data_IF_429149453686
#
_entry.id   IF_429149453686
#
_cell.length_a   1.000
_cell.length_b   1.000
_cell.length_c   1.000
_cell.angle_alpha   90.00
_cell.angle_beta   90.00
_cell.angle_gamma   90.00
#
_symmetry.space_group_name_H-M   'P 1'
#
loop_
_entity.id
_entity.type
_entity.pdbx_description
1 polymer ?
#
# COMPACT_ATOMS: atom_id res chain seq x y z
N UNK A 1 27.60 -23.17 0.41
CA UNK A 1 27.17 -21.84 0.86
C UNK A 1 26.16 -21.00 -0.11
N UNK A 2 24.99 -21.28 1.24
CA UNK A 2 24.10 -20.52 0.33
C UNK A 2 23.99 -18.73 -0.27
N UNK A 3 24.04 -18.76 -1.11
CA UNK A 3 24.13 -17.18 -1.97
C UNK A 3 22.87 -16.79 -1.30
N UNK A 4 23.53 -15.42 -1.06
CA UNK A 4 22.43 -14.26 -0.49
C UNK A 4 21.66 -13.33 -2.06
N UNK A 5 20.36 -12.87 -1.82
CA UNK A 5 19.85 -12.42 -2.77
C UNK A 5 20.20 -11.42 -2.96
N UNK A 6 20.75 -10.65 -4.29
CA UNK A 6 21.41 -9.82 -4.71
C UNK A 6 19.99 -8.22 -4.57
N UNK A 7 20.27 -7.20 -4.54
CA UNK A 7 19.75 -6.24 -4.29
C UNK A 7 18.41 -5.85 -5.65
N UNK A 8 18.75 -6.76 -6.60
CA UNK A 8 18.02 -6.27 -7.90
C UNK A 8 16.90 -7.97 -7.83
N UNK A 9 17.64 -9.07 -7.32
CA UNK A 9 16.81 -10.01 -7.05
C UNK A 9 15.46 -9.55 -5.73
N UNK A 10 16.26 -9.01 -4.99
CA UNK A 10 14.71 -8.46 -4.25
C UNK A 10 14.03 -7.45 -4.42
N UNK A 11 14.49 -6.36 -5.67
CA UNK A 11 13.40 -5.70 -6.01
C UNK A 11 12.32 -6.17 -6.94
N UNK A 12 13.38 -7.32 -7.36
CA UNK A 12 12.41 -8.25 -8.37
C UNK A 12 11.07 -8.58 -7.48
N UNK A 13 11.38 -9.31 -6.56
CA UNK A 13 10.05 -9.74 -6.19
C UNK A 13 9.71 -8.98 -5.32
N UNK A 14 10.26 -8.05 -4.69
CA UNK A 14 9.24 -7.18 -3.81
C UNK A 14 8.05 -6.51 -4.69
N UNK A 15 8.59 -6.11 -6.33
CA UNK A 15 7.62 -5.84 -7.13
C UNK A 15 6.87 -6.37 -7.77
N UNK A 16 6.83 -7.81 -7.73
CA UNK A 16 5.92 -9.01 -8.34
C UNK A 16 5.11 -9.46 -7.07
N UNK A 17 5.33 -9.41 -5.49
CA UNK A 17 4.71 -9.28 -4.43
C UNK A 17 3.38 -7.59 -4.36
N UNK A 18 3.73 -6.70 -4.86
CA UNK A 18 3.09 -5.20 -4.68
C UNK A 18 2.75 -5.13 -6.27
N UNK A 19 2.56 -6.30 -7.05
CA UNK A 19 1.93 -5.83 -8.32
C UNK A 19 0.57 -6.75 -7.92
N UNK A 20 0.75 -7.84 -7.27
CA UNK A 20 -0.33 -8.93 -7.04
C UNK A 20 -0.83 -8.33 -5.99
N UNK A 21 -0.72 -7.50 -5.01
CA UNK A 21 -1.50 -6.89 -4.03
C UNK A 21 -2.69 -5.95 -4.19
N UNK A 22 -1.69 -4.71 -5.06
CA UNK A 22 -2.46 -3.88 -6.05
C UNK A 22 -3.18 -4.21 -6.88
N UNK A 23 -3.23 -5.48 -7.69
CA UNK A 23 -3.87 -5.68 -9.19
C UNK A 23 -5.00 -6.47 -8.35
N UNK A 24 -5.20 -7.30 -7.27
CA UNK A 24 -6.41 -7.84 -6.30
C UNK A 24 -6.99 -6.58 -5.39
N UNK A 25 -6.13 -5.54 -5.13
CA UNK A 25 -7.09 -4.65 -4.34
C UNK A 25 -8.22 -3.66 -5.77
N UNK A 26 -7.04 -3.25 -6.79
CA UNK A 26 -7.88 -2.97 -8.10
C UNK A 26 -9.08 -3.07 -8.26
N UNK A 27 -8.43 -4.62 -8.74
CA UNK A 27 -10.24 -5.55 -8.85
C UNK A 27 -11.08 -5.69 -8.37
N UNK A 28 -11.00 -5.61 -6.86
CA UNK A 28 -11.88 -5.53 -5.82
C UNK A 28 -12.55 -4.35 -5.69
N UNK A 29 -11.92 -3.27 -5.77
CA UNK A 29 -12.64 -1.66 -5.50
C UNK A 29 -13.14 -1.26 -7.10
N UNK A 30 -12.86 -1.28 -7.71
CA UNK A 30 -13.63 -1.16 -9.63
C UNK A 30 -14.77 -2.57 -9.57
N UNK A 31 -15.14 -3.51 -8.71
CA UNK A 31 -16.21 -4.56 -9.25
C UNK A 31 -17.34 -4.06 -8.52
N UNK A 32 -17.49 -2.67 -7.41
CA UNK A 32 -18.24 -2.04 -6.68
C UNK A 32 -18.38 -0.89 -6.06
N UNK A 33 -19.04 0.11 -6.14
CA UNK A 33 -18.45 1.28 -5.40
C UNK A 33 -19.45 1.22 -3.71
N UNK A 34 -19.91 0.15 -3.85
CA UNK A 34 -21.06 0.03 -2.59
C UNK A 34 -19.95 -0.43 -1.17
N UNK A 35 -19.72 0.53 -0.35
CA UNK A 35 -19.37 0.75 1.19
C UNK A 35 -19.71 -1.11 1.31
N UNK A 36 -18.59 -1.78 2.20
CA UNK A 36 -18.84 -2.85 2.46
C UNK A 36 -17.91 -3.42 3.63
N UNK A 37 -17.67 -4.34 4.28
CA UNK A 37 -16.31 -4.73 5.02
C UNK A 37 -15.26 -4.99 4.24
N UNK A 38 -16.01 -5.98 2.80
CA UNK A 38 -14.50 -6.19 1.88
C UNK A 38 -13.94 -4.86 0.99
N UNK A 39 -15.01 -3.83 0.63
CA UNK A 39 -14.30 -2.40 -0.02
C UNK A 39 -13.13 -2.19 0.84
N UNK A 40 -13.54 -1.92 2.24
CA UNK A 40 -12.75 -1.53 3.17
C UNK A 40 -11.41 -2.45 3.41
N UNK A 41 -11.36 -3.72 3.45
CA UNK A 41 -10.35 -4.29 3.54
C UNK A 41 -9.24 -4.47 1.87
N UNK A 42 -10.12 -4.27 0.79
CA UNK A 42 -9.45 -3.67 -0.50
C UNK A 42 -8.76 -2.49 -0.32
N UNK A 43 -9.62 -1.62 0.29
CA UNK A 43 -8.98 0.20 0.75
C UNK A 43 -7.39 -0.19 1.53
N UNK A 44 -7.42 -1.22 2.68
CA UNK A 44 -6.28 -1.40 3.21
C UNK A 44 -4.99 -1.83 2.67
N UNK A 45 -5.48 -2.83 2.16
CA UNK A 45 -4.47 -3.70 0.94
C UNK A 45 -3.81 -2.65 0.19
N UNK A 46 -4.42 -2.25 -0.59
CA UNK A 46 -4.02 -1.35 -1.75
C UNK A 46 -3.18 -0.22 -0.64
N UNK A 47 -3.57 0.94 0.34
CA UNK A 47 -2.84 1.87 1.23
C UNK A 47 -1.47 0.76 1.75
N UNK A 48 -1.50 -0.32 2.14
CA UNK A 48 -0.56 -0.98 2.64
C UNK A 48 0.39 -1.18 1.47
N UNK A 49 -0.08 -1.57 0.08
CA UNK A 49 0.67 -1.61 -0.36
C UNK A 49 1.95 -0.69 -1.49
N UNK A 50 1.00 0.15 -1.49
CA UNK A 50 1.77 1.49 -1.63
C UNK A 50 2.07 1.90 -0.75
N UNK A 51 2.07 1.74 0.32
CA UNK A 51 3.03 2.73 1.87
C UNK A 51 4.15 1.17 1.42
N UNK A 52 4.32 0.04 1.01
CA UNK A 52 5.31 -0.60 0.76
C UNK A 52 6.33 0.12 -0.21
N UNK A 53 5.87 0.28 -1.26
CA UNK A 53 6.40 0.86 -2.42
C UNK A 53 6.88 2.22 -2.15
N UNK A 54 5.87 2.63 -1.67
CA UNK A 54 7.17 4.39 -0.95
C UNK A 54 8.25 3.68 -0.21
N UNK A 55 8.08 2.98 0.33
CA UNK A 55 9.56 2.78 1.31
C UNK A 55 10.25 1.71 0.29
N UNK A 56 10.22 1.12 -0.57
CA UNK A 56 11.17 0.50 -1.61
C UNK A 56 11.65 1.90 -2.61
N UNK A 57 10.83 3.19 -2.95
CA UNK A 57 11.26 3.94 -3.40
C UNK A 57 12.60 4.28 -3.71
N UNK A 58 13.18 4.50 -2.91
CA UNK A 58 14.65 5.16 -2.19
C UNK A 58 15.81 3.97 -2.98
N UNK A 59 15.56 2.94 -2.78
CA UNK A 59 16.35 1.56 -3.46
C UNK A 59 15.98 1.84 -4.43
N UNK A 60 15.55 2.18 -5.57
CA UNK A 60 15.77 2.14 -7.03
C UNK A 60 16.32 3.19 -7.72
N UNK A 61 17.09 3.89 -6.40
CA UNK A 61 17.66 4.99 -7.56
C UNK A 61 18.73 4.63 -8.44
N UNK A 62 19.40 3.65 -8.17
CA UNK A 62 20.61 3.30 -8.64
C UNK A 62 20.31 2.85 -10.48
N UNK A 63 18.76 2.11 -10.40
CA UNK A 63 18.37 1.87 -11.67
C UNK A 63 17.90 3.15 -12.66
N UNK A 64 17.69 4.06 -12.03
CA UNK A 64 17.38 4.90 -13.33
C UNK A 64 18.41 5.54 -14.10
N UNK A 65 19.39 5.19 -13.86
CA UNK A 65 20.79 5.94 -14.65
C UNK A 65 20.39 4.66 -15.61
N UNK A 66 20.17 3.63 -16.09
CA UNK A 66 19.67 2.82 -17.24
C UNK A 66 18.44 2.60 -17.46
N UNK A 67 17.53 2.92 -16.52
CA UNK A 67 16.02 2.94 -16.90
C UNK A 67 15.42 4.31 -16.39
N UNK A 68 15.57 5.30 -17.17
CA UNK A 68 15.34 6.66 -16.59
C UNK A 68 13.72 7.40 -16.42
N UNK A 69 13.23 6.20 -17.11
CA UNK A 69 11.49 6.27 -17.34
C UNK A 69 11.17 5.79 -15.60
N UNK A 70 11.76 5.05 -15.17
CA UNK A 70 11.25 4.11 -13.71
C UNK A 70 11.03 5.80 -12.91
N UNK A 71 12.63 6.56 -12.94
CA UNK A 71 12.59 8.15 -12.05
C UNK A 71 11.86 8.81 -12.46
N UNK A 72 10.90 8.98 -13.44
CA UNK A 72 10.07 10.03 -14.05
C UNK A 72 8.88 9.16 -13.36
N UNK A 73 8.66 8.13 -13.23
CA UNK A 73 6.96 7.58 -12.93
C UNK A 73 7.11 7.45 -11.36
N UNK A 74 8.20 7.22 -10.71
CA UNK A 74 8.69 7.49 -8.84
C UNK A 74 8.07 8.77 -8.99
N UNK A 75 9.01 10.10 -9.64
CA UNK A 75 8.96 11.53 -9.53
C UNK A 75 7.32 11.90 -9.73
N UNK A 76 6.44 11.29 -10.23
CA UNK A 76 4.97 11.84 -10.43
C UNK A 76 4.18 11.00 -9.60
N UNK A 77 4.76 10.15 -9.36
CA UNK A 77 3.68 9.36 -7.79
C UNK A 77 4.21 9.59 -6.39
N UNK A 78 5.31 10.50 -6.35
CA UNK A 78 5.73 10.44 -5.19
C UNK A 78 4.86 11.43 -4.11
N UNK A 79 4.00 12.63 -4.71
CA UNK A 79 3.24 12.90 -3.30
C UNK A 79 2.07 11.99 -3.06
N UNK A 80 1.36 10.91 -3.79
CA UNK A 80 0.52 9.81 -3.96
C UNK A 80 1.07 9.11 -3.07
N UNK A 81 2.15 8.59 -3.08
CA UNK A 81 3.14 7.51 -1.86
C UNK A 81 3.33 8.30 -0.71
N UNK A 82 3.77 9.66 -0.98
CA UNK A 82 3.93 10.06 0.79
C UNK A 82 2.40 10.12 1.25
N UNK A 83 1.61 10.10 0.53
CA UNK A 83 -0.04 10.41 1.22
C UNK A 83 -0.50 8.85 1.85
N UNK A 84 -0.37 7.80 0.52
CA UNK A 84 -0.51 6.25 0.93
C UNK A 84 -0.09 6.28 2.16
N UNK A 85 1.28 6.55 2.26
CA UNK A 85 2.18 5.80 3.29
C UNK A 85 1.91 6.80 4.57
N UNK A 86 1.59 7.58 4.61
CA UNK A 86 0.62 8.39 5.99
C UNK A 86 -0.21 7.30 6.18
N UNK A 87 -1.32 7.17 5.38
CA UNK A 87 -2.60 6.64 5.75
C UNK A 87 -2.13 5.39 5.59
N UNK A 88 -1.02 4.60 5.40
CA UNK A 88 -1.20 3.39 5.95
C UNK A 88 -0.36 3.00 7.10
N UNK A 89 0.43 4.07 7.91
CA UNK A 89 0.82 4.63 9.05
C UNK A 89 -0.27 4.62 10.66
N UNK A 90 -1.14 5.12 10.15
CA UNK A 90 -2.00 5.51 11.05
C UNK A 90 -3.39 4.93 10.92
N UNK A 91 -3.87 4.26 9.88
CA UNK A 91 -5.30 4.01 9.12
C UNK A 91 -4.91 2.37 8.79
N UNK A 92 -4.15 2.00 8.08
CA UNK A 92 -4.87 0.65 7.44
C UNK A 92 -3.54 -0.14 8.19
N UNK A 93 -2.29 -0.05 8.97
CA UNK A 93 -1.03 -0.92 9.34
C UNK A 93 -1.72 -1.31 10.57
N UNK A 94 -2.09 -0.71 11.24
CA UNK A 94 -2.57 -0.78 12.89
C UNK A 94 -3.97 -0.16 13.37
N UNK A 95 -4.27 -0.74 14.43
CA UNK A 95 -5.42 0.25 15.34
C UNK A 95 -4.72 1.37 15.86
N UNK A 96 -4.78 2.38 15.43
CA UNK A 96 -4.30 3.85 16.27
C UNK A 96 -5.45 4.04 17.01
N UNK A 97 -5.08 3.92 18.46
CA UNK A 97 -5.90 5.01 19.40
C UNK A 97 -6.04 6.34 19.21
N UNK A 98 -4.58 7.15 18.70
CA UNK A 98 -5.28 8.88 18.80
C UNK A 98 -5.84 8.80 17.52
N UNK A 99 -5.88 8.23 16.48
CA UNK A 99 -6.47 8.26 15.42
C UNK A 99 -7.86 8.30 15.87
N UNK A 100 -8.41 6.61 16.59
CA UNK A 100 -10.10 6.54 16.88
C UNK A 100 -10.58 7.70 17.75
N UNK A 101 -9.24 7.98 18.75
CA UNK A 101 -10.04 9.03 19.57
C UNK A 101 -10.10 10.54 18.92
N UNK A 102 -9.53 11.15 18.00
CA UNK A 102 -9.54 12.25 17.06
C UNK A 102 -11.39 11.81 16.01
N UNK A 103 -11.05 10.68 15.55
CA UNK A 103 -12.74 10.54 14.62
C UNK A 103 -13.64 10.16 15.81
N UNK A 104 -13.85 10.34 17.48
CA UNK A 104 -14.74 9.83 18.27
C UNK A 104 -15.04 11.46 18.60
N UNK A 105 -13.93 12.82 18.82
CA UNK A 105 -14.12 13.95 18.93
C UNK A 105 -14.50 14.45 18.17
N UNK A 106 -14.74 14.05 16.35
CA UNK A 106 -15.19 14.85 15.43
C UNK A 106 -16.27 14.37 14.85
N UNK A 107 -17.05 13.27 15.27
CA UNK A 107 -17.75 12.16 14.82
C UNK A 107 -19.17 11.95 16.00
N UNK A 108 -19.20 13.25 17.39
CA UNK A 108 -19.91 12.91 18.47
C UNK A 108 -20.87 12.14 18.49
N UNK A 109 -21.61 11.56 17.13
CA UNK A 109 -22.77 10.83 17.39
C UNK A 109 -22.58 9.02 17.14
N UNK A 110 -21.31 8.73 17.12
CA UNK A 110 -20.72 7.28 17.11
C UNK A 110 -20.72 7.16 18.82
N UNK A 111 -21.15 7.97 19.46
CA UNK A 111 -21.96 7.64 20.89
C UNK A 111 -23.22 6.91 20.61
N UNK A 112 -23.66 7.17 19.68
CA UNK A 112 -24.71 6.30 19.42
C UNK A 112 -25.51 4.80 19.30
N UNK A 113 -23.94 4.54 18.39
CA UNK A 113 -23.61 3.41 17.84
C UNK A 113 -24.31 2.46 18.40
N UNK A 114 -25.33 1.34 18.05
CA UNK A 114 -25.73 0.23 18.45
C UNK A 114 -25.10 -1.05 18.90
N UNK A 115 -24.94 -1.85 19.87
CA UNK A 115 -24.27 -2.79 20.64
C UNK A 115 -24.54 -4.19 19.26
N UNK A 116 -23.81 -3.95 18.42
CA UNK A 116 -24.49 -4.73 16.52
C UNK A 116 -22.99 -5.12 16.12
N UNK A 117 -22.73 -6.89 16.37
CA UNK A 117 -21.61 -7.08 15.48
C UNK A 117 -21.85 -6.84 14.28
N UNK A 118 -22.76 -5.88 13.56
CA UNK A 118 -22.91 -5.99 11.82
C UNK A 118 -21.89 -5.50 11.43
N UNK A 119 -20.89 -5.97 10.71
CA UNK A 119 -20.48 -5.94 9.59
C UNK A 119 -20.55 -4.62 8.57
N UNK A 120 -21.39 -3.82 8.62
CA UNK A 120 -22.36 -2.64 8.05
C UNK A 120 -21.97 -1.38 8.98
N UNK A 121 -21.99 -1.78 10.15
CA UNK A 121 -21.72 -0.72 11.12
C UNK A 121 -20.45 -0.53 11.26
N UNK A 122 -19.21 -1.94 10.90
CA UNK A 122 -18.47 -1.58 10.95
C UNK A 122 -17.55 -1.68 9.79
N UNK A 123 -17.95 -1.37 8.54
CA UNK A 123 -17.37 -0.43 7.59
C UNK A 123 -17.72 1.13 7.89
N UNK A 124 -19.00 1.47 8.30
CA UNK A 124 -19.26 2.63 8.60
C UNK A 124 -17.93 3.27 9.81
N UNK A 125 -17.99 2.53 10.58
CA UNK A 125 -16.91 2.96 11.32
C UNK A 125 -15.31 2.97 10.59
N UNK A 126 -15.35 1.89 9.76
CA UNK A 126 -13.67 2.39 9.07
C UNK A 126 -13.98 3.63 8.12
N UNK A 127 -15.01 3.67 7.71
CA UNK A 127 -15.34 5.40 6.21
C UNK A 127 -14.41 6.13 7.22
N UNK A 128 -15.29 6.21 8.65
CA UNK A 128 -15.02 7.68 9.71
C UNK A 128 -13.75 7.79 10.17
N UNK A 129 -12.87 6.43 10.36
CA UNK A 129 -11.60 6.61 10.74
C UNK A 129 -10.83 7.00 9.25
N UNK A 130 -11.26 6.18 8.17
CA UNK A 130 -10.52 6.47 6.95
C UNK A 130 -10.82 8.34 6.81
N UNK A 131 -11.55 8.99 6.72
CA UNK A 131 -12.03 9.89 6.57
C UNK A 131 -11.42 10.90 7.55
N UNK A 132 -10.84 10.46 8.90
CA UNK A 132 -10.34 11.15 9.94
C UNK A 132 -8.87 11.02 9.29
N UNK A 133 -8.39 9.99 9.04
CA UNK A 133 -6.86 9.57 8.63
C UNK A 133 -6.71 11.05 7.47
N UNK A 134 -7.76 11.24 6.66
CA UNK A 134 -7.37 11.83 5.25
C UNK A 134 -7.61 13.44 5.74
N UNK A 135 -7.99 13.77 7.01
CA UNK A 135 -8.07 15.28 7.03
C UNK A 135 -7.25 15.36 8.42
N UNK A 136 -6.88 14.33 8.74
CA UNK A 136 -5.32 15.14 9.61
C UNK A 136 -3.99 14.96 8.81
N UNK A 137 -4.40 14.66 7.70
CA UNK A 137 -2.61 14.74 7.17
C UNK A 137 -2.97 16.10 6.33
N UNK A 138 -2.30 17.37 7.18
CA UNK A 138 -2.35 18.43 6.82
C UNK A 138 -0.81 18.98 6.73
N UNK A 139 -0.15 20.45 6.33
CA UNK A 139 0.94 20.86 6.55
C UNK A 139 1.61 21.77 7.88
N UNK A 140 2.47 21.46 7.92
CA UNK A 140 3.37 22.39 8.78
C UNK A 140 2.16 23.57 9.46
N UNK A 141 2.08 24.32 8.09
CA UNK A 141 1.19 25.52 8.59
C UNK A 141 -0.77 25.16 8.63
N UNK A 142 -0.99 23.94 8.62
CA UNK A 142 -2.48 23.51 8.63
C UNK A 142 -3.08 23.73 7.63
N UNK A 143 -2.37 23.83 6.51
CA UNK A 143 -3.09 23.15 5.33
C UNK A 143 -3.31 22.11 4.75
N UNK A 144 -4.19 21.19 4.42
CA UNK A 144 -4.73 20.33 3.82
C UNK A 144 -3.47 19.40 2.60
N UNK A 145 -2.91 18.38 3.09
CA UNK A 145 -1.43 18.55 2.85
C UNK A 145 -1.80 17.17 1.54
N UNK A 146 -2.84 16.38 0.75
CA UNK A 146 -3.37 16.09 -0.29
C UNK A 146 -4.53 16.71 -1.39
N UNK A 147 -5.63 17.16 -0.08
CA UNK A 147 -6.93 17.32 -1.18
C UNK A 147 -7.04 18.94 -0.89
N UNK A 148 -7.57 19.59 -1.47
CA UNK A 148 -7.48 21.07 -1.23
C UNK A 148 -8.64 21.79 0.27
N UNK A 149 -9.32 20.74 0.51
CA UNK A 149 -10.23 21.09 1.98
C UNK A 149 -10.56 19.57 2.81
N UNK A 150 -10.99 19.69 3.76
CA UNK A 150 -11.82 18.40 4.18
C UNK A 150 -12.30 18.03 3.70
N UNK A 151 -12.25 16.43 3.60
CA UNK A 151 -12.86 15.34 3.01
C UNK A 151 -14.01 14.73 3.82
N UNK A 152 -15.54 15.06 3.65
CA UNK A 152 -16.50 13.80 3.34
C UNK A 152 -17.05 12.85 3.10
N UNK A 153 -16.23 11.98 3.71
CA UNK A 153 -16.68 10.57 2.77
C UNK A 153 -18.37 9.73 2.26
N UNK A 154 -19.09 10.71 3.36
CA UNK A 154 -20.71 10.51 3.06
C UNK A 154 -20.32 11.33 2.20
N UNK A 155 -20.48 12.58 1.61
CA UNK A 155 -20.60 13.57 0.22
C UNK A 155 -20.14 12.89 -0.75
N UNK A 156 -21.19 12.81 -2.02
CA UNK A 156 -20.51 12.00 -3.33
C UNK A 156 -19.48 12.65 -3.77
N UNK A 157 -19.28 13.56 -4.07
CA UNK A 157 -18.09 14.42 -4.80
C UNK A 157 -16.77 14.00 -4.01
N UNK A 158 -17.08 13.72 -2.75
CA UNK A 158 -15.21 13.91 -2.05
C UNK A 158 -15.38 12.42 -1.87
N UNK A 159 -16.32 11.66 -1.79
CA UNK A 159 -16.10 10.14 -2.05
C UNK A 159 -15.36 10.17 -3.76
N UNK A 160 -16.06 10.22 -4.45
CA UNK A 160 -15.46 10.09 -5.80
C UNK A 160 -14.04 10.91 -5.78
N UNK A 161 -13.67 12.10 -5.56
CA UNK A 161 -12.27 13.07 -5.32
C UNK A 161 -11.55 11.27 -4.99
N UNK A 162 -11.64 11.10 -3.42
CA UNK A 162 -10.75 9.76 -2.97
C UNK A 162 -10.52 8.47 -3.93
N UNK A 163 -11.87 8.00 -4.20
CA UNK A 163 -11.91 6.76 -5.29
C UNK A 163 -11.03 7.37 -6.46
N UNK A 164 -11.04 8.11 -7.19
CA UNK A 164 -10.31 8.92 -8.59
C UNK A 164 -8.93 8.82 -7.95
N UNK A 165 -8.49 9.09 -6.97
CA UNK A 165 -6.80 9.55 -6.92
C UNK A 165 -6.31 7.92 -6.18
N UNK A 166 -7.37 7.23 -5.73
CA UNK A 166 -6.98 6.23 -5.45
C UNK A 166 -6.83 4.83 -6.14
N UNK A 167 -7.52 5.31 -7.58
CA UNK A 167 -7.22 4.33 -8.55
C UNK A 167 -6.38 4.80 -9.38
N UNK A 168 -6.01 5.84 -9.44
CA UNK A 168 -5.28 6.30 -10.44
C UNK A 168 -3.88 5.93 -10.17
N UNK A 169 -3.64 6.66 -8.46
CA UNK A 169 -2.21 6.11 -7.95
C UNK A 169 -1.98 4.39 -8.03
N UNK A 170 -2.89 3.66 -7.48
CA UNK A 170 -3.13 2.29 -7.81
C UNK A 170 -2.75 1.81 -9.11
N UNK A 171 -3.20 1.64 -10.10
CA UNK A 171 -2.69 1.58 -11.60
C UNK A 171 -1.43 2.16 -12.03
N UNK A 172 -1.14 3.27 -11.49
CA UNK A 172 0.44 4.00 -12.05
C UNK A 172 1.39 3.20 -11.36
N UNK A 173 0.51 2.53 -10.38
CA UNK A 173 1.69 1.80 -9.28
C UNK A 173 1.80 0.42 -9.86
N UNK A 174 0.97 0.12 -10.26
CA UNK A 174 0.52 -1.39 -11.00
C UNK A 174 1.84 -1.61 -11.76
N UNK A 175 1.69 -0.14 -13.06
CA UNK A 175 2.74 -0.16 -14.22
C UNK A 175 4.06 0.00 -13.86
N UNK A 176 4.36 0.80 -12.73
CA UNK A 176 5.66 0.95 -12.22
C UNK A 176 6.38 -0.48 -11.89
N UNK A 177 5.43 -1.10 -11.24
CA UNK A 177 5.74 -2.55 -10.55
C UNK A 177 6.16 -3.51 -11.84
N UNK A 178 5.59 -3.05 -13.04
CA UNK A 178 5.27 -4.13 -13.88
C UNK A 178 7.21 -3.78 -14.99
N UNK A 179 7.19 -2.54 -14.91
CA UNK A 179 8.46 -1.93 -15.46
C UNK A 179 9.56 -1.88 -14.48
N UNK A 180 9.32 -1.73 -13.35
CA UNK A 180 10.74 -2.67 -12.52
C UNK A 180 10.73 -3.90 -12.62
N UNK A 181 9.34 -4.92 -12.73
CA UNK A 181 9.61 -5.90 -13.08
C UNK A 181 10.48 -6.54 -14.20
N UNK A 182 10.22 -6.40 -15.47
CA UNK A 182 10.76 -5.96 -16.92
C UNK A 182 12.92 -5.81 -16.34
N UNK A 183 12.56 -4.60 -15.84
CA UNK A 183 14.35 -4.15 -15.33
C UNK A 183 14.89 -4.68 -15.14
N UNK A 184 14.34 -5.65 -14.04
CA UNK A 184 15.19 -6.64 -13.00
C UNK A 184 14.85 -8.02 -12.89
N UNK A 185 14.33 -8.41 -14.38
CA UNK A 185 14.15 -10.00 -14.24
C UNK A 185 14.99 -10.44 -14.98
N UNK A 186 15.89 -10.23 -15.95
CA UNK A 186 16.80 -10.41 -16.35
C UNK A 186 18.32 -10.91 -15.27
N UNK A 187 18.37 -9.83 -14.31
CA UNK A 187 19.02 -10.18 -13.08
C UNK A 187 18.82 -11.53 -12.32
N UNK A 188 17.38 -11.93 -12.22
CA UNK A 188 17.19 -12.98 -11.45
C UNK A 188 17.58 -13.99 -11.99
N UNK A 189 18.60 -14.75 -10.89
CA UNK A 189 18.77 -16.31 -12.20
C UNK A 189 17.85 -17.27 -12.04
N UNK A 190 18.00 -17.66 -12.70
CA UNK A 190 16.56 -19.01 -12.88
C UNK A 190 17.62 -20.37 -12.50
N UNK A 191 17.00 -21.52 -11.39
CA UNK A 191 17.26 -22.42 -11.25
C UNK A 191 17.03 -23.44 -12.82
N UNK A 192 18.01 -24.35 -13.12
CA UNK A 192 17.71 -25.43 -13.95
C UNK A 192 16.83 -26.53 -13.14
N UNK A 193 16.65 -27.25 -14.26
CA UNK A 193 15.84 -28.57 -13.74
C UNK A 193 16.61 -29.47 -13.10
N UNK A 194 15.37 -30.66 -12.79
CA UNK A 194 16.30 -32.03 -11.99
C UNK A 194 17.19 -31.76 -10.70
N UNK A 195 18.47 -31.84 -10.99
CA UNK A 195 19.21 -31.89 -9.60
C UNK A 195 19.79 -30.51 -9.40
N UNK A 196 19.84 -29.38 -10.06
CA UNK A 196 19.54 -27.94 -9.74
C UNK A 196 18.23 -27.78 -8.62
N UNK A 197 17.19 -27.89 -9.16
CA UNK A 197 15.88 -28.29 -8.42
C UNK A 197 15.72 -28.77 -7.13
N UNK A 198 16.50 -29.82 -7.15
CA UNK A 198 16.86 -31.19 -5.85
C UNK A 198 17.52 -30.41 -5.15
N UNK A 199 19.16 -29.57 -5.62
CA UNK A 199 20.00 -29.13 -4.53
C UNK A 199 19.07 -28.07 -4.17
N UNK A 200 18.69 -27.30 -4.49
CA UNK A 200 17.86 -25.83 -4.21
C UNK A 200 17.13 -25.87 -2.98
N UNK A 201 16.01 -27.09 -2.64
CA UNK A 201 15.00 -27.49 -1.94
C UNK A 201 16.12 -28.19 -0.72
N UNK A 202 17.19 -29.39 -0.99
CA UNK A 202 17.59 -29.60 -0.17
C UNK A 202 18.35 -28.19 0.66
N UNK A 203 18.94 -27.08 0.06
CA UNK A 203 19.68 -25.84 1.09
C UNK A 203 18.17 -25.63 1.63
N UNK A 204 17.24 -25.33 1.06
CA UNK A 204 16.22 -24.69 1.82
C UNK A 204 15.66 -25.77 2.82
N UNK A 205 15.63 -26.72 2.45
CA UNK A 205 15.80 -27.30 4.10
C UNK A 205 16.73 -27.56 5.28
N UNK A 206 18.22 -26.73 4.95
CA UNK A 206 18.76 -26.33 5.91
C UNK A 206 19.00 -24.91 6.46
N UNK A 207 17.66 -24.09 5.81
CA UNK A 207 17.63 -22.79 6.19
C UNK A 207 17.41 -22.46 8.02
N UNK A 208 18.38 -22.26 8.77
CA UNK A 208 18.24 -21.50 10.00
C UNK A 208 16.93 -20.35 9.87
N UNK A 209 16.19 -20.63 10.66
CA UNK A 209 15.09 -19.40 10.60
C UNK A 209 15.36 -18.72 12.16
N UNK A 210 15.84 -17.13 11.80
CA UNK A 210 15.94 -16.66 13.24
C UNK A 210 14.99 -15.21 13.12
N UNK A 211 14.41 -15.20 13.98
CA UNK A 211 13.56 -13.80 14.51
C UNK A 211 13.76 -12.56 14.00
N UNK A 212 13.56 -12.12 12.54
CA UNK A 212 13.70 -10.84 12.01
C UNK A 212 13.82 -9.66 12.96
N UNK A 213 14.85 -8.70 12.78
CA UNK A 213 14.81 -7.62 13.56
C UNK A 213 14.40 -6.29 12.54
N UNK A 214 13.14 -5.64 12.54
CA UNK A 214 12.74 -4.72 11.99
C UNK A 214 14.14 -3.84 11.62
N UNK A 215 14.66 -3.38 10.60
CA UNK A 215 15.68 -2.45 9.94
C UNK A 215 15.37 -0.90 10.88
N UNK A 216 16.90 -0.44 11.13
CA UNK A 216 16.17 0.84 11.98
C UNK A 216 16.32 1.94 10.22
#
# INVERSE_FOLDING_TARGET
>A
MVRMATSSELIYFRSRILHGDLFLADSDLSAGTKLSSRWVAACKTALVALGELADLAPALQPLYREYPSLGETVKELASALRFAKYLRNVFAGHINDALIAKTYEWRPELRALPDKRDLTATAILNLFVLETAINTYVTEDGSHGMFESETDLLYPPDMERFLAWLSSTIRSAIQLCDDLGAATHSQVTPLGDGAEMFDAFRAAGLTDFERLKKGR
#
